data_IF_836180953558
#
_entry.id   IF_836180953558
#
_cell.length_a   1.000
_cell.length_b   1.000
_cell.length_c   1.000
_cell.angle_alpha   90.00
_cell.angle_beta   90.00
_cell.angle_gamma   90.00
#
_symmetry.space_group_name_H-M   'P 1'
#
loop_
_entity.id
_entity.type
_entity.pdbx_description
1 polymer ?
#
# COMPACT_ATOMS: atom_id res chain seq x y z
N UNK A 1 20.26 -95.19 -10.26
CA UNK A 1 20.11 -93.70 -11.09
C UNK A 1 18.59 -92.75 -10.09
N UNK A 2 19.58 -91.99 -9.34
CA UNK A 2 18.43 -91.23 -8.88
C UNK A 2 19.47 -89.28 -9.28
N UNK A 3 18.74 -88.52 -9.91
CA UNK A 3 18.60 -87.36 -10.25
C UNK A 3 18.17 -86.85 -9.14
N UNK A 4 19.46 -85.73 -8.48
CA UNK A 4 18.83 -84.78 -7.55
C UNK A 4 18.52 -83.66 -7.64
N UNK A 5 17.35 -82.95 -7.81
CA UNK A 5 17.53 -81.45 -7.90
C UNK A 5 18.11 -80.65 -7.47
N UNK A 6 19.00 -79.65 -7.44
CA UNK A 6 19.35 -78.61 -6.84
C UNK A 6 18.00 -77.29 -7.37
N UNK A 7 17.58 -76.50 -6.10
CA UNK A 7 16.87 -75.72 -6.09
C UNK A 7 17.56 -74.39 -5.56
N UNK A 8 17.68 -73.64 -6.71
CA UNK A 8 18.67 -72.48 -6.65
C UNK A 8 17.37 -71.00 -5.80
N UNK A 9 17.12 -70.66 -4.60
CA UNK A 9 16.61 -70.08 -4.18
C UNK A 9 17.00 -68.36 -4.23
N UNK A 10 16.18 -67.99 -5.06
CA UNK A 10 17.14 -65.93 -5.78
C UNK A 10 16.26 -64.79 -4.05
N UNK A 11 17.27 -64.58 -3.39
CA UNK A 11 16.66 -63.72 -2.23
C UNK A 11 16.48 -62.69 -3.32
N UNK A 12 15.91 -62.03 -3.58
CA UNK A 12 15.02 -60.25 -4.51
C UNK A 12 15.36 -59.36 -2.90
N UNK A 13 16.60 -58.94 -2.15
CA UNK A 13 16.76 -58.06 -1.42
C UNK A 13 16.04 -56.18 -2.04
N UNK A 14 15.24 -56.29 -1.79
CA UNK A 14 14.11 -55.03 -2.05
C UNK A 14 15.02 -54.06 -0.85
N UNK A 15 16.02 -53.05 -1.60
CA UNK A 15 16.01 -51.97 -1.22
C UNK A 15 15.56 -50.92 -0.91
N UNK A 16 14.72 -50.83 0.14
CA UNK A 16 13.95 -49.46 0.13
C UNK A 16 14.62 -48.12 0.07
N UNK A 17 15.00 -47.36 -0.82
CA UNK A 17 15.26 -46.35 -1.32
C UNK A 17 14.34 -45.29 -0.90
N UNK A 18 14.41 -44.74 0.37
CA UNK A 18 13.84 -43.22 0.98
C UNK A 18 14.03 -42.46 0.51
N UNK A 19 13.59 -41.95 -0.53
CA UNK A 19 13.51 -40.43 -0.86
C UNK A 19 13.38 -39.73 -0.15
N UNK A 20 14.02 -39.01 0.63
CA UNK A 20 13.94 -37.82 1.80
C UNK A 20 13.65 -36.58 0.90
N UNK A 21 12.17 -36.54 0.52
CA UNK A 21 11.95 -34.99 -0.19
C UNK A 21 12.26 -34.32 0.89
N UNK A 22 13.60 -33.48 0.55
CA UNK A 22 13.57 -31.66 0.78
C UNK A 22 12.44 -31.32 0.77
N UNK A 23 11.71 -30.61 1.25
CA UNK A 23 10.74 -29.70 1.52
C UNK A 23 11.80 -28.99 1.10
N UNK A 24 12.04 -28.21 0.21
CA UNK A 24 12.61 -26.71 -0.09
C UNK A 24 11.67 -26.08 0.71
N UNK A 25 11.61 -25.48 2.18
CA UNK A 25 10.93 -24.42 2.28
C UNK A 25 11.17 -23.21 1.51
N UNK A 26 10.35 -22.81 0.82
CA UNK A 26 10.22 -21.45 0.07
C UNK A 26 11.00 -20.39 1.07
N UNK A 27 11.89 -19.90 1.02
CA UNK A 27 12.01 -18.72 1.30
C UNK A 27 10.58 -17.83 1.32
N UNK A 28 10.03 -17.64 2.65
CA UNK A 28 8.68 -16.48 2.73
C UNK A 28 9.18 -15.08 2.73
N UNK A 29 9.02 -14.69 1.29
CA UNK A 29 9.82 -13.34 1.11
C UNK A 29 8.96 -12.39 2.34
N UNK A 30 9.98 -11.69 2.77
CA UNK A 30 10.12 -10.82 3.58
C UNK A 30 9.02 -9.42 3.42
N UNK A 31 7.85 -9.12 3.88
CA UNK A 31 7.51 -8.36 3.48
C UNK A 31 8.18 -6.43 3.52
N UNK A 32 8.59 -6.71 4.96
CA UNK A 32 9.49 -5.78 5.03
C UNK A 32 11.11 -5.70 4.98
N UNK A 33 11.71 -5.23 3.89
CA UNK A 33 13.32 -5.29 3.37
C UNK A 33 14.09 -4.98 5.14
N UNK A 34 14.85 -5.72 4.75
CA UNK A 34 16.09 -5.79 5.62
C UNK A 34 16.41 -4.19 5.98
N UNK A 35 16.15 -3.12 6.31
CA UNK A 35 16.90 -1.65 5.96
C UNK A 35 17.80 -1.72 6.94
N UNK A 36 19.25 -1.09 6.37
CA UNK A 36 20.29 -1.03 7.06
C UNK A 36 20.33 -0.02 7.57
N UNK A 37 19.32 0.09 9.23
CA UNK A 37 19.11 1.36 9.74
C UNK A 37 19.60 1.32 11.45
N UNK A 38 19.91 2.53 11.50
CA UNK A 38 20.28 2.45 12.60
C UNK A 38 18.96 3.22 13.98
N UNK A 39 17.63 3.25 12.95
CA UNK A 39 16.65 3.92 14.21
C UNK A 39 16.15 2.06 14.42
N UNK A 40 16.23 2.37 15.92
CA UNK A 40 15.66 0.90 16.69
C UNK A 40 13.89 -0.05 16.30
N UNK A 41 13.24 1.42 16.08
CA UNK A 41 11.76 0.76 14.99
C UNK A 41 11.83 0.41 13.93
N UNK A 42 12.81 0.56 13.12
CA UNK A 42 12.85 0.25 11.71
C UNK A 42 12.48 -0.91 11.26
N UNK A 43 11.60 -1.77 10.59
CA UNK A 43 11.09 -2.79 10.26
C UNK A 43 10.24 -3.33 11.22
N UNK A 44 9.73 -2.39 12.19
CA UNK A 44 8.48 -3.30 13.42
C UNK A 44 7.38 -2.68 12.91
N UNK A 45 6.22 -3.31 13.18
CA UNK A 45 4.62 -2.95 12.66
C UNK A 45 4.20 -3.01 14.35
N UNK A 46 3.57 -1.81 14.48
CA UNK A 46 2.73 -1.85 15.76
C UNK A 46 0.93 -1.58 15.43
N UNK A 47 0.61 -2.48 15.94
CA UNK A 47 -0.92 -2.74 15.96
C UNK A 47 -1.34 -1.38 16.82
N UNK A 48 -2.04 -0.55 16.70
CA UNK A 48 -2.68 0.68 16.82
C UNK A 48 -3.52 0.55 18.06
N UNK A 49 -4.41 -0.64 17.60
CA UNK A 49 -6.10 -0.54 18.67
C UNK A 49 -5.74 -1.44 19.99
N UNK A 50 -4.15 -2.17 19.98
CA UNK A 50 -3.68 -3.39 20.63
C UNK A 50 -2.79 -2.97 21.65
N UNK A 51 -1.80 -2.06 20.92
CA UNK A 51 -0.63 -1.26 21.66
C UNK A 51 0.25 -2.27 21.65
N UNK A 52 0.56 -2.78 20.62
CA UNK A 52 1.92 -4.18 21.06
C UNK A 52 2.46 -3.92 19.66
N UNK A 53 3.44 -4.53 18.83
CA UNK A 53 4.48 -5.05 18.47
C UNK A 53 4.09 -6.43 17.81
N UNK A 54 3.59 -6.78 16.10
CA UNK A 54 3.12 -7.82 15.55
C UNK A 54 4.47 -8.11 14.61
N UNK A 55 4.06 -9.20 14.22
CA UNK A 55 5.04 -10.25 13.22
C UNK A 55 4.27 -10.05 11.70
N UNK A 56 5.06 -9.86 10.99
CA UNK A 56 4.53 -9.72 9.27
C UNK A 56 3.54 -10.94 9.12
N UNK A 57 3.31 -11.94 9.89
CA UNK A 57 2.51 -13.33 9.26
C UNK A 57 1.47 -12.66 9.98
N UNK A 58 1.50 -12.32 11.10
CA UNK A 58 0.09 -12.18 11.88
C UNK A 58 -0.85 -10.87 11.08
N UNK A 59 0.28 -9.78 10.46
CA UNK A 59 -0.11 -8.79 9.75
C UNK A 59 -1.16 -9.10 8.51
N UNK A 60 -0.49 -10.19 7.71
CA UNK A 60 -1.08 -11.13 6.67
C UNK A 60 -1.89 -11.50 6.70
N UNK A 61 -2.01 -12.23 7.87
CA UNK A 61 -3.19 -13.00 8.52
C UNK A 61 -4.18 -11.96 8.96
N UNK A 62 -4.48 -10.75 9.54
CA UNK A 62 -5.37 -9.87 9.66
C UNK A 62 -5.89 -9.12 8.56
N UNK A 63 -5.03 -8.67 7.90
CA UNK A 63 -5.63 -8.24 6.59
C UNK A 63 -6.04 -8.78 5.53
N UNK A 64 -5.68 -9.95 5.81
CA UNK A 64 -6.65 -11.43 5.10
C UNK A 64 -8.01 -11.32 4.87
N UNK A 65 -8.35 -10.69 6.13
CA UNK A 65 -10.43 -10.54 6.68
C UNK A 65 -10.67 -9.33 5.99
N UNK A 66 -10.14 -8.46 5.56
CA UNK A 66 -10.82 -7.17 4.88
C UNK A 66 -11.12 -7.58 3.55
N UNK A 67 -11.69 -6.61 2.82
CA UNK A 67 -12.02 -6.64 0.87
C UNK A 67 -10.45 -5.86 0.38
N UNK A 68 -10.19 -4.97 1.61
CA UNK A 68 -9.36 -3.49 0.94
C UNK A 68 -8.31 -3.52 2.15
N UNK A 69 -7.18 -3.48 1.42
CA UNK A 69 -5.90 -2.94 2.35
C UNK A 69 -5.55 -1.64 1.92
N UNK A 70 -5.61 -0.83 2.81
CA UNK A 70 -4.97 0.80 2.20
C UNK A 70 -3.55 0.86 3.10
N UNK A 71 -2.96 0.92 1.60
CA UNK A 71 -1.23 1.55 2.10
C UNK A 71 -1.11 3.10 2.23
N UNK A 72 -0.69 4.02 3.16
CA UNK A 72 -0.70 5.11 3.71
C UNK A 72 0.69 5.52 3.27
N UNK A 73 1.07 5.84 2.47
CA UNK A 73 2.59 6.04 2.30
C UNK A 73 2.83 7.62 2.18
N UNK A 74 4.42 7.56 2.33
CA UNK A 74 4.96 9.38 1.98
C UNK A 74 5.67 9.52 0.61
N UNK A 75 4.75 9.65 -0.24
CA UNK A 75 5.49 9.56 -1.85
C UNK A 75 6.94 9.75 -2.02
N UNK A 76 7.70 10.43 -1.18
CA UNK A 76 9.29 10.34 -1.36
C UNK A 76 9.88 9.42 -0.59
N UNK A 77 9.32 8.18 -0.14
CA UNK A 77 9.92 7.12 0.63
C UNK A 77 10.13 6.17 0.29
N UNK A 78 11.34 5.76 -0.40
CA UNK A 78 11.52 4.49 -1.46
C UNK A 78 11.65 3.44 -0.68
N UNK A 79 11.42 2.91 1.02
CA UNK A 79 11.60 2.35 1.37
C UNK A 79 9.86 1.85 1.67
N UNK A 80 8.97 3.18 1.71
CA UNK A 80 7.14 2.76 1.63
C UNK A 80 6.97 2.19 0.33
N UNK A 81 7.57 2.18 -0.86
CA UNK A 81 7.44 1.59 -2.03
C UNK A 81 7.96 0.53 -2.27
N UNK A 82 8.97 -0.01 -1.68
CA UNK A 82 9.51 -1.41 -1.48
C UNK A 82 8.62 -2.09 -0.58
N UNK A 83 7.94 -1.44 0.79
CA UNK A 83 6.88 -2.46 1.31
C UNK A 83 5.84 -2.44 0.66
N UNK A 84 5.50 -1.70 -0.13
CA UNK A 84 4.26 -1.90 -1.27
C UNK A 84 4.18 -2.76 -1.91
N UNK A 85 5.63 -3.18 -2.65
CA UNK A 85 5.56 -3.70 -3.46
C UNK A 85 5.27 -5.49 -3.03
N UNK A 86 6.34 -5.40 -2.17
CA UNK A 86 6.63 -6.81 -1.27
C UNK A 86 5.57 -7.31 -0.53
N UNK A 87 4.27 -6.37 0.17
CA UNK A 87 2.83 -6.81 0.07
C UNK A 87 2.17 -7.45 -1.43
N UNK A 88 2.17 -6.65 -2.09
CA UNK A 88 1.50 -7.39 -3.25
C UNK A 88 2.11 -8.58 -3.72
N UNK A 89 3.23 -8.43 -3.56
CA UNK A 89 3.90 -10.27 -4.02
C UNK A 89 3.55 -10.81 -2.85
N UNK A 90 3.48 -10.65 -1.56
CA UNK A 90 3.19 -11.87 -0.64
C UNK A 90 1.57 -12.19 -0.56
N UNK A 91 1.33 -10.84 -1.13
CA UNK A 91 -0.52 -11.14 -0.87
C UNK A 91 -0.77 -12.08 -2.39
N UNK A 92 0.13 -12.00 -3.65
CA UNK A 92 -0.78 -12.39 -4.76
C UNK A 92 0.23 -14.22 -4.32
N UNK A 93 1.63 -14.35 -3.67
CA UNK A 93 1.88 -15.69 -3.79
C UNK A 93 1.22 -16.72 -2.57
N UNK A 94 0.15 -15.89 -1.88
CA UNK A 94 -0.50 -16.70 -1.09
C UNK A 94 -2.03 -16.61 -1.76
N UNK A 95 -2.30 -16.77 -3.04
CA UNK A 95 -3.17 -16.73 -4.19
C UNK A 95 -4.48 -16.07 -3.26
N UNK A 96 -4.18 -14.86 -2.83
CA UNK A 96 -5.33 -13.92 -2.60
C UNK A 96 -5.33 -12.65 -3.11
N UNK A 97 -4.37 -12.19 -3.88
CA UNK A 97 -4.89 -10.87 -4.32
C UNK A 97 -5.87 -10.62 -5.18
N UNK A 98 -6.40 -9.74 -4.93
CA UNK A 98 -7.27 -9.42 -5.83
C UNK A 98 -6.69 -8.17 -7.01
N UNK A 99 -7.75 -6.93 -7.03
CA UNK A 99 -7.16 -5.84 -7.71
C UNK A 99 -5.70 -4.82 -6.39
N UNK A 100 -5.12 -3.89 -7.38
CA UNK A 100 -4.11 -3.04 -7.09
C UNK A 100 -4.95 -1.59 -7.53
N UNK A 101 -5.29 -0.73 -6.94
CA UNK A 101 -5.59 0.39 -6.88
C UNK A 101 -4.75 1.59 -6.57
N UNK A 102 -4.25 2.46 -7.30
CA UNK A 102 -3.47 3.17 -7.17
C UNK A 102 -3.91 4.81 -7.23
N UNK A 103 -3.37 5.67 -6.20
CA UNK A 103 -3.86 7.37 -6.39
C UNK A 103 -2.79 8.06 -7.87
N UNK A 104 -1.66 7.29 -8.17
CA UNK A 104 -1.03 7.80 -8.87
C UNK A 104 -0.82 7.76 -10.19
N UNK A 105 -2.11 7.22 -10.28
CA UNK A 105 -2.68 6.99 -11.96
C UNK A 105 -4.64 7.42 -11.89
N UNK A 106 -4.29 8.34 -12.86
CA UNK A 106 -5.32 8.83 -13.18
C UNK A 106 -6.54 8.17 -13.70
N UNK A 107 -7.94 8.89 -14.30
CA UNK A 107 -9.15 7.71 -14.97
C UNK A 107 -8.88 7.67 -16.36
N UNK A 108 -7.55 8.89 -16.98
CA UNK A 108 -7.19 8.65 -18.70
C UNK A 108 -6.20 8.14 -18.81
N UNK A 109 -5.39 7.14 -17.69
CA UNK A 109 -4.70 6.11 -17.81
C UNK A 109 -4.93 4.78 -17.65
N UNK A 110 -6.30 4.77 -17.28
CA UNK A 110 -6.78 3.26 -17.44
C UNK A 110 -7.00 2.28 -18.25
N UNK A 111 -7.16 2.73 -19.64
CA UNK A 111 -7.12 1.95 -20.91
C UNK A 111 -5.98 1.30 -21.32
N UNK A 112 -5.10 2.45 -20.97
CA UNK A 112 -3.39 2.22 -20.73
C UNK A 112 -3.05 0.88 -20.15
N UNK A 113 -3.56 0.98 -18.29
CA UNK A 113 -3.06 0.03 -17.46
C UNK A 113 -3.73 -1.48 -18.19
N UNK A 114 -5.16 -1.29 -18.48
CA UNK A 114 -5.94 -2.53 -18.74
C UNK A 114 -5.05 -3.10 -20.19
N UNK A 115 -4.97 -2.51 -20.77
CA UNK A 115 -4.15 -3.01 -21.88
C UNK A 115 -2.72 -3.84 -21.64
N UNK A 116 -1.95 -3.31 -20.89
CA UNK A 116 -0.88 -4.07 -20.56
C UNK A 116 -0.72 -4.83 -19.15
N UNK A 117 -1.79 -5.15 -19.04
CA UNK A 117 -1.97 -5.94 -18.07
C UNK A 117 -0.70 -7.60 -17.94
N UNK A 118 -0.39 -8.43 -17.25
CA UNK A 118 1.04 -9.12 -17.63
C UNK A 118 1.93 -8.78 -18.15
N UNK A 119 2.47 -7.26 -18.41
CA UNK A 119 3.59 -6.76 -18.88
C UNK A 119 4.38 -6.06 -17.88
N UNK A 120 5.02 -6.72 -17.92
CA UNK A 120 6.30 -6.26 -16.64
C UNK A 120 7.84 -5.55 -17.48
N UNK A 121 7.34 -5.30 -18.65
CA UNK A 121 8.49 -4.89 -19.58
C UNK A 121 7.89 -3.37 -19.68
N UNK A 122 6.47 -3.34 -19.52
CA UNK A 122 6.24 -1.75 -19.63
C UNK A 122 6.80 -0.24 -19.50
N UNK A 123 6.69 0.99 -20.16
CA UNK A 123 7.33 1.68 -20.33
C UNK A 123 6.41 2.90 -19.60
N UNK A 124 6.90 4.07 -18.85
CA UNK A 124 5.73 5.24 -18.68
C UNK A 124 5.18 5.80 -19.83
N UNK A 125 5.77 5.98 -20.96
CA UNK A 125 5.33 6.43 -22.43
C UNK A 125 4.05 5.64 -22.32
N UNK A 126 4.26 4.02 -22.34
CA UNK A 126 2.70 3.19 -23.18
C UNK A 126 2.38 3.14 -21.99
N UNK A 127 2.29 3.96 -20.84
CA UNK A 127 1.17 4.09 -19.60
C UNK A 127 0.16 5.69 -19.43
N UNK A 128 1.05 6.56 -20.92
CA UNK A 128 1.32 7.72 -20.11
C UNK A 128 1.17 8.22 -18.93
N UNK A 129 2.36 7.79 -18.39
CA UNK A 129 2.48 7.81 -16.93
C UNK A 129 2.44 9.54 -16.93
N UNK A 130 2.36 9.88 -15.43
CA UNK A 130 2.03 11.13 -15.23
C UNK A 130 3.34 11.92 -14.94
N UNK A 131 4.10 12.84 -14.90
CA UNK A 131 5.01 13.38 -14.80
C UNK A 131 5.16 13.55 -13.41
N UNK A 132 4.16 14.05 -12.90
CA UNK A 132 4.22 14.11 -11.43
C UNK A 132 3.86 13.21 -10.63
N UNK A 133 4.38 12.39 -11.01
CA UNK A 133 4.55 10.94 -10.15
C UNK A 133 5.90 10.06 -10.88
N UNK A 134 7.25 10.27 -10.14
CA UNK A 134 8.95 9.92 -10.68
C UNK A 134 8.41 8.59 -10.92
N UNK A 135 8.68 8.40 -12.12
CA UNK A 135 8.51 6.88 -12.64
C UNK A 135 9.86 5.87 -12.01
N UNK A 136 11.08 6.56 -11.45
CA UNK A 136 11.92 5.72 -10.95
C UNK A 136 11.79 6.20 -9.79
N UNK A 137 10.91 5.71 -9.17
CA UNK A 137 9.65 5.73 -7.74
C UNK A 137 9.11 4.86 -7.81
N UNK A 138 8.10 5.11 -8.90
CA UNK A 138 6.77 4.21 -9.20
C UNK A 138 6.94 2.80 -9.85
N UNK A 139 7.81 3.27 -11.33
CA UNK A 139 7.97 2.30 -11.77
C UNK A 139 8.02 0.89 -11.81
N UNK A 140 8.85 0.10 -10.45
CA UNK A 140 8.69 -0.88 -10.16
C UNK A 140 7.38 -1.64 -9.33
N UNK A 141 6.87 -0.67 -8.25
CA UNK A 141 5.61 -0.90 -7.94
C UNK A 141 4.34 -1.22 -9.35
N UNK A 142 4.40 -0.20 -10.26
CA UNK A 142 3.48 -0.47 -11.04
C UNK A 142 3.47 -1.75 -11.97
N UNK A 143 5.12 -1.93 -12.23
CA UNK A 143 5.29 -3.32 -13.00
C UNK A 143 4.63 -4.76 -12.21
N UNK A 144 4.68 -4.55 -10.95
CA UNK A 144 4.72 -5.31 -10.21
C UNK A 144 2.99 -5.54 -10.09
N UNK A 145 2.00 -4.82 -9.80
CA UNK A 145 0.58 -4.62 -9.60
C UNK A 145 -0.02 -4.94 -11.06
N UNK A 146 0.94 -4.99 -12.21
CA UNK A 146 0.27 -5.41 -13.54
C UNK A 146 0.20 -6.79 -13.91
N UNK A 147 1.60 -7.16 -13.19
CA UNK A 147 2.09 -8.84 -13.18
C UNK A 147 1.15 -9.37 -12.14
N UNK A 148 1.07 -9.27 -11.45
CA UNK A 148 0.43 -9.86 -9.90
C UNK A 148 -1.08 -9.41 -9.87
N UNK A 149 -1.89 -8.62 -9.95
CA UNK A 149 -3.19 -8.11 -9.54
C UNK A 149 -3.79 -8.52 -10.87
N UNK A 150 -5.33 -8.95 -10.46
CA UNK A 150 -5.83 -8.99 -11.33
C UNK A 150 -6.77 -7.82 -12.10
N UNK A 151 -6.15 -6.53 -11.87
CA UNK A 151 -6.10 -5.46 -12.60
C UNK A 151 -5.74 -4.38 -11.60
N UNK A 152 -5.28 -3.62 -12.43
CA UNK A 152 -4.64 -2.33 -11.73
C UNK A 152 -5.54 -0.98 -11.86
N UNK A 153 -5.84 -0.78 -10.81
CA UNK A 153 -7.27 0.54 -10.82
C UNK A 153 -6.79 1.84 -11.29
N UNK A 154 -6.78 3.10 -12.07
CA UNK A 154 -6.69 4.17 -11.81
C UNK A 154 -7.65 5.23 -11.06
N UNK A 155 -7.60 5.56 -9.83
CA UNK A 155 -8.32 5.76 -8.69
C UNK A 155 -8.74 7.99 -8.91
N UNK A 156 -7.33 8.82 -9.21
CA UNK A 156 -7.47 9.80 -9.02
C UNK A 156 -8.16 10.31 -10.36
N UNK A 157 -8.63 11.83 -10.13
CA UNK A 157 -9.13 12.69 -11.00
C UNK A 157 -7.75 12.98 -11.81
N UNK A 158 -8.42 13.66 -12.66
CA UNK A 158 -7.10 14.03 -13.87
C UNK A 158 -7.55 15.74 -13.57
N UNK A 159 -6.11 15.92 -14.07
CA UNK A 159 -5.27 17.85 -13.64
C UNK A 159 -6.84 18.57 -14.29
N UNK A 160 -7.89 18.55 -14.63
CA UNK A 160 -8.74 19.31 -15.27
C UNK A 160 -10.13 19.35 -14.17
N UNK A 161 -10.37 17.76 -13.91
CA UNK A 161 -11.19 18.04 -12.64
C UNK A 161 -10.93 17.92 -11.46
N UNK A 162 -9.46 18.01 -10.88
CA UNK A 162 -9.18 18.87 -9.92
C UNK A 162 -9.32 19.87 -9.99
N UNK A 163 -8.82 20.84 -11.54
CA UNK A 163 -9.43 22.47 -11.14
C UNK A 163 -10.89 22.98 -11.26
N UNK A 164 -11.28 21.65 -11.90
CA UNK A 164 -12.96 21.95 -11.57
C UNK A 164 -13.48 22.20 -10.27
N UNK A 165 -12.86 21.15 -9.37
CA UNK A 165 -13.35 20.71 -8.39
C UNK A 165 -12.52 21.97 -7.18
N UNK A 166 -11.45 22.69 -7.69
CA UNK A 166 -11.09 24.03 -6.72
C UNK A 166 -11.93 25.40 -7.07
N UNK A 167 -12.31 25.17 -8.42
CA UNK A 167 -13.27 26.13 -8.36
C UNK A 167 -15.22 25.94 -8.52
N UNK A 168 -15.05 24.96 -7.66
CA UNK A 168 -16.65 24.18 -7.25
C UNK A 168 -16.96 24.76 -6.17
N UNK A 169 -17.55 25.72 -5.80
CA UNK A 169 -18.56 26.59 -4.66
C UNK A 169 -19.60 25.34 -3.78
N UNK A 170 -20.21 24.81 -4.68
CA UNK A 170 -20.78 23.24 -4.64
C UNK A 170 -20.85 22.37 -3.77
N UNK A 171 -18.73 22.41 -3.50
CA UNK A 171 -18.71 21.02 -2.71
C UNK A 171 -19.02 21.77 -1.15
N UNK A 172 -19.32 20.98 -0.84
CA UNK A 172 -19.65 21.27 0.89
C UNK A 172 -18.18 21.25 1.33
N UNK A 173 -18.00 22.09 2.28
CA UNK A 173 -16.59 22.12 3.29
C UNK A 173 -17.22 21.89 4.20
N UNK A 174 -16.46 20.63 5.69
CA UNK A 174 -16.66 20.61 6.62
C UNK A 174 -16.66 21.86 7.50
N UNK A 175 -17.29 22.29 8.87
CA UNK A 175 -17.12 23.85 9.52
C UNK A 175 -16.87 23.15 10.79
N UNK A 176 -16.32 24.14 11.72
CA UNK A 176 -15.74 23.66 12.94
C UNK A 176 -14.58 23.21 13.06
N UNK A 177 -14.42 22.71 14.26
CA UNK A 177 -13.05 22.08 14.71
C UNK A 177 -12.30 20.93 13.47
N UNK A 178 -13.43 20.31 13.18
CA UNK A 178 -12.69 19.40 12.34
C UNK A 178 -11.84 20.27 10.33
N UNK A 179 -12.58 21.53 10.18
CA UNK A 179 -11.88 22.54 9.36
C UNK A 179 -11.07 22.76 9.33
N UNK A 180 -10.78 23.13 10.68
CA UNK A 180 -9.71 24.39 11.48
C UNK A 180 -8.74 23.33 11.25
N UNK A 181 -8.84 21.80 11.73
CA UNK A 181 -7.82 20.87 11.38
C UNK A 181 -6.90 20.58 10.16
N UNK A 182 -8.28 20.27 9.11
CA UNK A 182 -8.17 20.13 8.16
C UNK A 182 -7.08 21.58 7.01
N UNK A 183 -7.61 22.50 7.47
CA UNK A 183 -6.92 23.59 6.95
C UNK A 183 -5.58 23.70 7.46
N UNK A 184 -5.07 23.17 8.63
CA UNK A 184 -3.90 23.21 9.27
C UNK A 184 -3.13 22.56 8.55
N UNK A 185 -3.42 20.80 8.62
CA UNK A 185 -2.54 20.09 7.61
C UNK A 185 -2.57 20.61 5.87
N UNK A 186 -3.33 21.17 5.30
CA UNK A 186 -3.06 21.78 4.18
C UNK A 186 -2.30 23.17 3.97
N UNK A 187 -2.41 23.81 5.32
CA UNK A 187 -1.24 25.08 5.28
C UNK A 187 -0.08 24.05 5.39
N UNK A 188 0.22 23.53 6.47
CA UNK A 188 1.49 22.72 6.84
C UNK A 188 2.26 22.26 5.74
N UNK A 189 1.54 20.99 4.90
CA UNK A 189 1.38 20.31 4.00
C UNK A 189 2.07 20.81 2.69
N UNK A 190 1.98 22.83 1.93
CA UNK A 190 2.42 23.61 1.62
C UNK A 190 3.22 24.29 1.89
N UNK A 191 4.16 24.15 3.17
CA UNK A 191 4.95 25.06 3.70
C UNK A 191 4.82 25.98 4.36
N UNK A 192 3.52 26.33 4.87
CA UNK A 192 3.24 27.48 4.96
C UNK A 192 2.88 29.08 4.35
N UNK A 193 3.21 28.08 2.95
CA UNK A 193 3.41 29.20 2.00
C UNK A 193 1.95 29.50 1.23
N UNK A 194 0.34 28.60 1.40
CA UNK A 194 -0.23 28.50 0.85
C UNK A 194 -0.88 29.73 0.81
N UNK A 195 -1.59 30.67 0.34
CA UNK A 195 -2.83 31.81 0.72
C UNK A 195 -3.49 31.17 1.61
N UNK A 196 -4.04 31.53 2.99
CA UNK A 196 -5.52 31.20 2.99
C UNK A 196 -6.64 31.76 2.64
N UNK A 197 -6.68 32.25 1.67
CA UNK A 197 -7.70 32.70 0.83
C UNK A 197 -8.07 31.63 0.19
N UNK A 198 -7.11 30.43 -0.35
CA UNK A 198 -7.12 29.09 -0.99
C UNK A 198 -7.23 27.69 -0.54
N UNK A 199 -7.09 28.08 1.16
CA UNK A 199 -7.51 26.42 1.34
C UNK A 199 -8.88 26.23 1.24
N UNK A 200 -9.65 26.97 1.47
CA UNK A 200 -11.14 26.68 0.81
C UNK A 200 -11.08 25.56 -0.37
N UNK A 201 -10.71 26.12 -1.44
CA UNK A 201 -10.63 25.35 -2.67
C UNK A 201 -9.41 24.12 -2.68
N UNK A 202 -8.44 24.12 -2.25
CA UNK A 202 -7.54 22.99 -1.76
C UNK A 202 -8.15 22.09 -0.98
N UNK A 203 -9.08 22.39 0.14
CA UNK A 203 -9.90 21.25 0.66
C UNK A 203 -10.75 20.51 -0.68
N UNK A 204 -11.43 21.42 -1.65
CA UNK A 204 -12.30 21.07 -2.38
C UNK A 204 -11.59 19.95 -3.30
N UNK A 205 -10.79 20.47 -3.48
CA UNK A 205 -9.71 19.77 -4.25
C UNK A 205 -9.54 17.94 -3.51
N UNK A 206 -9.35 17.91 -2.39
CA UNK A 206 -8.99 16.79 -1.29
C UNK A 206 -10.18 15.88 -1.46
N UNK A 207 -11.46 16.66 -1.12
CA UNK A 207 -12.55 15.95 -0.94
C UNK A 207 -12.71 15.84 -2.05
N UNK A 208 -13.23 16.19 -3.10
CA UNK A 208 -13.08 15.67 -4.53
C UNK A 208 -12.51 14.31 -5.08
N UNK A 209 -11.23 14.13 -4.84
CA UNK A 209 -10.08 13.57 -4.74
C UNK A 209 -10.66 11.94 -4.19
N UNK A 210 -10.99 12.93 -2.90
CA UNK A 210 -11.18 10.96 -1.96
C UNK A 210 -12.55 10.51 -2.43
N UNK A 211 -13.78 11.18 -2.94
CA UNK A 211 -14.57 10.69 -3.49
C UNK A 211 -14.50 10.09 -5.05
N UNK A 212 -13.80 10.55 -5.35
CA UNK A 212 -13.51 9.16 -7.02
C UNK A 212 -12.97 8.61 -6.76
N UNK A 213 -11.86 8.48 -5.67
CA UNK A 213 -10.63 7.48 -5.06
C UNK A 213 -11.99 6.15 -4.42
N UNK A 214 -12.49 6.67 -3.28
CA UNK A 214 -13.66 5.38 -2.89
C UNK A 214 -14.67 5.37 -3.88
N UNK A 215 -15.36 5.70 -4.75
CA UNK A 215 -15.90 5.64 -5.61
C UNK A 215 -15.21 4.56 -6.28
N UNK A 216 -14.05 4.47 -7.35
CA UNK A 216 -13.04 3.74 -7.73
C UNK A 216 -12.98 2.43 -6.86
N UNK A 217 -12.99 2.23 -5.47
CA UNK A 217 -12.57 1.08 -4.35
C UNK A 217 -14.00 0.71 -4.55
N UNK A 218 -15.41 0.91 -4.30
CA UNK A 218 -16.42 0.12 -4.21
C UNK A 218 -17.03 -0.17 -5.80
N UNK A 219 -16.76 0.83 -6.87
CA UNK A 219 -16.98 0.01 -8.22
C UNK A 219 -15.85 -1.25 -8.29
N UNK A 220 -14.63 -1.77 -7.58
CA UNK A 220 -13.95 -2.19 -8.38
C UNK A 220 -13.63 -3.51 -7.17
N UNK A 221 -14.36 -3.46 -6.44
CA UNK A 221 -14.39 -4.42 -5.34
C UNK A 221 -14.61 -6.02 -5.97
N UNK A 222 -13.33 -7.19 -5.50
CA UNK A 222 -13.54 -8.37 -5.98
C UNK A 222 -13.78 -9.33 -4.73
N UNK A 223 -13.50 -10.71 -4.81
CA UNK A 223 -14.05 -11.60 -3.53
C UNK A 223 -12.78 -12.15 -2.80
N UNK A 224 -11.56 -11.17 -3.59
CA UNK A 224 -10.29 -11.30 -2.64
C UNK A 224 -9.94 -9.74 -1.58
N UNK A 225 -8.72 -9.79 -1.64
CA UNK A 225 -7.99 -8.73 -0.85
C UNK A 225 -7.62 -7.85 -2.15
N UNK A 226 -8.07 -6.80 -2.25
CA UNK A 226 -8.07 -5.52 -2.79
C UNK A 226 -6.80 -4.52 -2.19
N UNK A 227 -5.84 -4.39 -3.24
CA UNK A 227 -4.64 -3.31 -2.19
C UNK A 227 -5.57 -1.83 -2.86
N UNK A 228 -4.97 -0.80 -2.31
CA UNK A 228 -5.22 0.55 -2.57
C UNK A 228 -3.89 0.99 -2.07
N UNK A 229 -2.68 2.01 -2.73
CA UNK A 229 -2.16 2.45 -2.45
C UNK A 229 -2.03 3.95 -2.53
N UNK A 230 -2.21 4.81 -1.96
CA UNK A 230 -1.98 6.61 -1.34
C UNK A 230 -1.45 7.25 -0.74
N UNK A 231 -1.35 9.08 -0.34
CA UNK A 231 -0.56 9.32 0.59
C UNK A 231 -1.44 9.17 1.79
N UNK A 232 -0.60 9.31 2.70
CA UNK A 232 -1.82 8.87 4.10
C UNK A 232 -2.44 9.67 4.63
N UNK A 233 -3.00 11.06 3.78
CA UNK A 233 -3.88 11.76 3.91
C UNK A 233 -5.27 11.06 3.64
N UNK A 234 -4.89 10.53 2.39
CA UNK A 234 -5.97 9.78 2.10
C UNK A 234 -6.63 8.34 2.09
N UNK A 235 -5.46 7.94 3.05
CA UNK A 235 -5.72 6.89 3.69
C UNK A 235 -6.71 6.77 5.18
N UNK A 236 -5.84 7.17 5.98
CA UNK A 236 -6.52 7.69 7.35
C UNK A 236 -8.18 7.13 7.98
N UNK A 237 -8.46 7.17 8.66
CA UNK A 237 -9.63 6.76 9.31
C UNK A 237 -10.40 8.15 9.36
N UNK A 238 -9.90 9.24 9.60
CA UNK A 238 -10.01 10.33 10.65
C UNK A 238 -9.87 11.34 9.40
N UNK A 239 -9.23 11.26 8.45
CA UNK A 239 -9.34 12.14 7.28
C UNK A 239 -9.75 11.80 5.92
N UNK A 240 -9.48 10.68 5.78
CA UNK A 240 -9.47 10.06 3.80
C UNK A 240 -10.63 9.47 3.90
N UNK A 241 -10.36 8.78 2.47
CA UNK A 241 -11.23 7.19 2.05
C UNK A 241 -12.49 7.05 3.13
N UNK A 242 -11.88 6.28 4.62
CA UNK A 242 -13.00 5.44 5.12
C UNK A 242 -13.72 6.51 6.02
N UNK A 243 -13.66 8.08 6.06
CA UNK A 243 -14.39 8.78 6.61
C UNK A 243 -15.96 8.54 5.48
N UNK A 244 -15.91 8.13 4.16
CA UNK A 244 -16.94 8.14 3.11
C UNK A 244 -17.69 7.14 3.38
N UNK A 245 -17.62 5.88 4.35
CA UNK A 245 -18.35 4.55 4.87
C UNK A 245 -17.90 3.80 3.31
N UNK A 246 -19.04 2.51 4.09
CA UNK A 246 -19.29 1.53 2.96
C UNK A 246 -17.70 0.66 2.67
N UNK A 247 -16.74 0.80 3.23
CA UNK A 247 -15.65 -0.27 2.90
C UNK A 247 -15.40 -0.87 4.06
N UNK A 248 -15.01 -2.17 3.82
CA UNK A 248 -14.46 -3.39 4.55
C UNK A 248 -12.99 -3.49 4.26
N UNK A 249 -12.07 -2.39 4.82
CA UNK A 249 -10.89 -1.76 4.90
C UNK A 249 -10.19 -2.48 6.30
N UNK A 250 -8.99 -2.88 5.90
CA UNK A 250 -7.70 -2.22 7.26
C UNK A 250 -6.51 -1.26 6.78
N UNK A 251 -6.31 -0.17 7.39
CA UNK A 251 -5.11 0.74 6.76
C UNK A 251 -3.93 0.25 7.67
N UNK A 252 -3.30 0.51 6.51
CA UNK A 252 -1.44 0.48 7.40
C UNK A 252 -0.83 1.99 7.30
N UNK A 253 -0.40 2.44 7.74
CA UNK A 253 0.51 3.72 7.42
C UNK A 253 2.15 3.22 8.00
N UNK A 254 2.56 4.24 6.58
CA UNK A 254 3.75 3.76 6.68
C UNK A 254 4.43 4.58 7.39
N UNK A 255 5.13 4.87 8.52
CA UNK A 255 6.01 6.31 9.03
C UNK A 255 7.25 6.02 9.46
N UNK A 256 8.19 7.04 9.15
CA UNK A 256 9.53 7.37 8.81
C UNK A 256 10.06 7.37 10.66
N UNK A 257 10.88 6.63 11.21
CA UNK A 257 10.81 6.94 12.78
C UNK A 257 12.36 7.01 13.00
N UNK A 258 12.92 8.05 13.77
CA UNK A 258 14.22 8.42 14.06
C UNK A 258 14.97 7.53 15.53
N UNK A 259 15.50 7.78 16.35
CA UNK A 259 16.43 7.14 17.34
C UNK A 259 15.18 6.87 18.43
N UNK A 260 14.29 7.15 18.74
CA UNK A 260 13.98 7.15 20.30
C UNK A 260 12.76 5.52 20.07
N UNK A 261 13.11 5.02 20.89
CA UNK A 261 12.33 3.30 21.33
C UNK A 261 10.63 3.69 21.18
N UNK A 262 10.66 4.70 21.99
CA UNK A 262 8.61 4.81 22.01
C UNK A 262 7.85 5.02 20.68
N UNK A 263 6.94 4.25 20.47
CA UNK A 263 6.29 4.33 19.35
C UNK A 263 5.43 5.03 18.77
N UNK A 264 4.94 5.90 20.12
CA UNK A 264 4.01 7.11 20.66
C UNK A 264 4.53 8.16 20.16
N UNK A 265 6.10 8.44 19.47
CA UNK A 265 6.20 9.56 19.43
C UNK A 265 6.73 10.17 17.81
N UNK A 266 6.12 8.88 16.93
CA UNK A 266 6.19 8.82 15.47
C UNK A 266 5.09 8.45 14.83
N UNK A 267 3.71 8.56 15.86
CA UNK A 267 2.04 8.23 15.30
C UNK A 267 1.93 9.44 15.01
N UNK A 268 1.15 10.00 13.59
CA UNK A 268 0.81 11.45 13.32
C UNK A 268 -0.04 11.51 14.21
N UNK A 269 -0.32 13.01 14.08
CA UNK A 269 -1.66 14.06 15.15
C UNK A 269 -2.76 13.17 14.57
N UNK A 270 -3.65 12.89 15.27
CA UNK A 270 -5.02 12.81 14.93
C UNK A 270 -5.86 13.73 15.79
N UNK A 271 -7.28 13.39 14.70
CA UNK A 271 -7.97 14.89 15.16
C UNK A 271 -9.04 14.13 16.40
N UNK A 272 -8.78 14.77 17.42
CA UNK A 272 -9.75 14.11 18.64
C UNK A 272 -9.35 13.22 18.98
N UNK A 273 -8.22 12.46 19.05
CA UNK A 273 -7.84 10.84 19.30
C UNK A 273 -8.73 10.17 18.74
N UNK A 274 -9.09 9.77 17.52
CA UNK A 274 -9.59 9.19 16.60
C UNK A 274 -8.75 8.09 16.05
N UNK A 275 -9.17 6.91 16.07
CA UNK A 275 -7.86 5.84 15.23
C UNK A 275 -7.59 6.57 14.14
N UNK A 276 -6.88 6.63 13.63
CA UNK A 276 -5.95 7.06 12.05
C UNK A 276 -5.75 5.91 11.23
N UNK A 277 -5.55 4.44 12.06
CA UNK A 277 -5.13 3.01 10.84
C UNK A 277 -5.74 2.03 12.27
N UNK A 278 -5.30 0.60 11.21
CA UNK A 278 -5.17 -0.15 12.35
C UNK A 278 -3.66 -0.79 12.77
N UNK A 279 -3.04 -0.16 11.35
CA UNK A 279 -1.44 -0.61 11.89
C UNK A 279 -0.08 0.76 10.96
N UNK A 280 0.94 0.33 12.06
CA UNK A 280 1.83 1.26 11.61
C UNK A 280 3.27 0.40 11.05
N UNK A 281 3.80 0.79 10.15
CA UNK A 281 5.16 0.19 9.70
C UNK A 281 5.82 1.12 9.88
N UNK A 282 6.68 0.98 10.53
CA UNK A 282 7.91 1.87 11.02
C UNK A 282 9.11 1.88 9.91
N UNK A 283 9.68 2.81 9.09
CA UNK A 283 10.47 3.26 8.13
C UNK A 283 12.03 3.17 8.87
N UNK A 284 13.15 3.52 8.53
CA UNK A 284 14.24 4.23 8.50
C UNK A 284 13.77 5.35 8.53
N UNK A 285 14.56 6.51 9.26
CA UNK A 285 14.70 7.86 9.38
C UNK A 285 15.28 8.29 7.83
N UNK A 286 14.78 8.97 7.38
CA UNK A 286 14.79 9.66 6.15
C UNK A 286 14.90 11.07 6.27
N UNK A 287 16.04 11.43 5.28
CA UNK A 287 16.19 13.06 5.15
C UNK A 287 15.04 13.89 4.90
N UNK A 288 14.76 14.79 5.38
CA UNK A 288 13.61 15.80 4.73
C UNK A 288 13.60 16.46 3.34
N UNK A 289 13.32 16.05 2.59
CA UNK A 289 13.37 16.43 1.40
C UNK A 289 12.77 17.70 1.32
N UNK A 290 13.25 18.58 1.04
CA UNK A 290 12.96 20.19 0.63
C UNK A 290 12.13 20.43 -0.30
N UNK A 291 10.45 20.36 -0.09
CA UNK A 291 10.23 20.56 -0.71
C UNK A 291 9.38 21.87 -1.00
N UNK A 292 10.00 22.28 0.39
CA UNK A 292 9.65 23.72 0.41
C UNK A 292 10.18 24.81 -0.33
N UNK A 293 11.60 24.31 -1.22
CA UNK A 293 12.30 25.13 -1.73
C UNK A 293 12.04 25.56 -3.07
N UNK A 294 11.37 24.52 -3.65
CA UNK A 294 11.17 24.45 -5.03
C UNK A 294 9.09 25.02 -4.93
N UNK A 295 8.80 25.47 -4.10
CA UNK A 295 7.06 26.19 -4.01
C UNK A 295 7.59 27.71 -4.43
#
# INVERSE_FOLDING_TARGET
>A
MKLSKIIFSLLLLFQNQFIASSSLASEQQLIIPNFESSTPLAGKIWDLNNRHFITEEVLVSEIAKSDWVLLGENHENEEHHAIEQNLIEAISDAGKLGNVALEMANQKQQDALDKHRNNQLVTKEELNWSSGWPWDWYGGLVKTALAEAQRVIATDLTRDQQMQAYRNDEIELPTGPYREFMDDILYESHCGKLPKSQLSNMLRVQIARDKAMHSALINNNTNKVDVFIAGTMHTRYDTGIPLLGELNSKTILMVSAGPEMDPGKYIPESYKDNPIADYIIFTSETEPVDHCGKI
#
